data_IF_029017081022
#
_entry.id   IF_029017081022
#
_cell.length_a   1.000
_cell.length_b   1.000
_cell.length_c   1.000
_cell.angle_alpha   90.00
_cell.angle_beta   90.00
_cell.angle_gamma   90.00
#
_symmetry.space_group_name_H-M   'P 1'
#
loop_
_entity.id
_entity.type
_entity.pdbx_description
1 polymer ?
#
# COMPACT_ATOMS: atom_id res chain seq x y z
N UNK A 1 1.44 -17.11 -7.11
CA UNK A 1 1.77 -15.88 -6.49
C UNK A 1 2.88 -14.81 -7.33
N UNK A 2 2.21 -13.76 -7.20
CA UNK A 2 2.86 -12.68 -7.81
C UNK A 2 3.89 -12.45 -7.37
N UNK A 3 4.79 -11.29 -7.82
CA UNK A 3 5.84 -10.68 -6.88
C UNK A 3 5.90 -9.29 -7.46
N UNK A 4 5.89 -7.80 -6.84
CA UNK A 4 5.76 -6.78 -6.95
C UNK A 4 6.79 -6.11 -6.45
N UNK A 5 7.73 -5.22 -7.24
CA UNK A 5 8.60 -4.71 -6.96
C UNK A 5 8.52 -3.10 -7.59
N UNK A 6 8.79 -1.83 -6.30
CA UNK A 6 7.89 -0.84 -6.49
C UNK A 6 9.47 0.07 -6.54
N UNK A 7 9.92 1.28 -7.28
CA UNK A 7 11.18 1.89 -7.32
C UNK A 7 10.37 3.26 -8.24
N UNK A 8 11.45 4.51 -6.91
CA UNK A 8 10.92 5.55 -7.12
C UNK A 8 12.57 6.39 -7.48
N UNK A 9 11.90 7.64 -8.76
CA UNK A 9 13.18 8.23 -9.43
C UNK A 9 12.58 9.53 -9.01
N UNK A 10 13.36 9.75 -7.94
CA UNK A 10 13.10 11.38 -7.42
C UNK A 10 12.95 12.87 -8.25
N UNK A 11 14.09 12.19 -8.79
CA UNK A 11 14.71 13.87 -9.51
C UNK A 11 14.42 13.67 -11.08
N UNK A 12 13.43 12.44 -11.58
CA UNK A 12 12.74 12.28 -13.49
C UNK A 12 12.51 13.65 -13.70
N UNK A 13 13.50 13.94 -14.86
CA UNK A 13 12.86 15.31 -15.72
C UNK A 13 11.69 15.44 -16.31
N UNK A 14 10.96 16.12 -16.79
CA UNK A 14 9.99 16.27 -17.60
C UNK A 14 9.38 15.15 -18.43
N UNK A 15 10.26 14.81 -19.64
CA UNK A 15 10.49 13.81 -20.12
C UNK A 15 11.17 12.32 -19.91
N UNK A 16 10.91 11.98 -18.60
CA UNK A 16 11.93 10.87 -17.99
C UNK A 16 10.29 10.08 -18.11
N UNK A 17 9.27 10.17 -18.23
CA UNK A 17 8.57 8.72 -18.60
C UNK A 17 8.65 8.60 -20.17
N UNK A 18 8.67 9.59 -21.30
CA UNK A 18 8.76 9.13 -22.06
C UNK A 18 10.22 8.13 -22.72
N UNK A 19 10.93 8.76 -21.89
CA UNK A 19 12.63 8.00 -21.52
C UNK A 19 12.79 6.32 -21.45
N UNK A 20 11.75 6.09 -20.29
CA UNK A 20 12.01 5.30 -20.11
C UNK A 20 10.47 4.05 -20.81
N UNK A 21 9.75 4.64 -20.95
CA UNK A 21 8.83 4.25 -22.32
C UNK A 21 9.41 3.81 -23.77
N UNK A 22 10.65 4.67 -23.85
CA UNK A 22 11.39 4.74 -25.33
C UNK A 22 12.04 2.99 -24.94
N UNK A 23 12.90 3.03 -23.59
CA UNK A 23 13.60 2.31 -23.57
C UNK A 23 12.95 0.45 -23.25
N UNK A 24 11.78 1.05 -22.80
CA UNK A 24 10.50 -0.39 -22.60
C UNK A 24 10.47 -0.81 -23.59
N UNK A 25 10.25 0.00 -24.54
CA UNK A 25 9.48 -0.60 -26.01
C UNK A 25 11.02 -1.25 -26.56
N UNK A 26 12.12 -0.27 -26.53
CA UNK A 26 13.20 -0.70 -27.63
C UNK A 26 13.60 -1.66 -27.54
N UNK A 27 14.51 -1.78 -26.21
CA UNK A 27 15.55 -2.56 -25.70
C UNK A 27 14.74 -3.91 -25.03
N UNK A 28 13.62 -3.73 -24.22
CA UNK A 28 12.76 -4.78 -23.52
C UNK A 28 11.93 -5.17 -24.30
N UNK A 29 11.77 -4.62 -25.65
CA UNK A 29 10.58 -5.64 -26.43
C UNK A 29 8.75 -5.13 -25.64
N UNK A 30 9.08 -4.40 -25.00
CA UNK A 30 7.66 -4.32 -23.87
C UNK A 30 6.52 -3.49 -25.02
N UNK A 31 5.20 -4.21 -24.66
CA UNK A 31 4.11 -3.91 -25.34
C UNK A 31 3.03 -3.10 -24.61
N UNK A 32 2.72 -1.82 -25.17
CA UNK A 32 1.82 -1.11 -24.43
C UNK A 32 0.38 -1.72 -24.45
N UNK A 33 0.16 -1.26 -22.78
CA UNK A 33 -1.30 -2.14 -22.71
C UNK A 33 -2.47 -0.92 -22.01
N UNK A 34 -2.00 -0.19 -21.14
CA UNK A 34 -2.99 1.05 -21.30
C UNK A 34 -2.42 2.35 -20.19
N UNK A 35 -3.66 2.77 -19.91
CA UNK A 35 -3.07 3.88 -18.84
C UNK A 35 -3.21 3.28 -16.93
N UNK A 36 -2.09 3.85 -16.71
CA UNK A 36 -1.93 3.68 -15.08
C UNK A 36 -2.33 4.84 -14.51
N UNK A 37 -3.53 4.75 -14.12
CA UNK A 37 -3.75 6.12 -13.14
C UNK A 37 -4.92 5.63 -11.87
N UNK A 38 -4.03 6.37 -11.11
CA UNK A 38 -4.02 6.52 -9.29
C UNK A 38 -4.34 7.98 -8.84
N UNK A 39 -5.62 7.99 -8.28
CA UNK A 39 -5.84 9.23 -7.48
C UNK A 39 -5.31 9.01 -6.11
N UNK A 40 -4.42 9.65 -5.00
CA UNK A 40 -4.05 9.78 -3.78
C UNK A 40 -4.90 11.00 -2.94
N UNK A 41 -5.52 10.75 -1.46
CA UNK A 41 -5.78 11.74 -0.95
C UNK A 41 -5.58 11.58 0.09
N UNK A 42 -4.79 12.84 1.71
CA UNK A 42 -4.75 11.87 2.49
C UNK A 42 -5.80 13.54 3.37
N UNK A 43 -6.21 12.69 4.30
CA UNK A 43 -7.16 13.17 5.95
C UNK A 43 -6.40 13.24 6.78
N UNK A 44 -6.80 14.57 7.96
CA UNK A 44 -6.23 14.35 9.23
C UNK A 44 -7.86 14.61 10.26
N UNK A 45 -8.26 14.37 11.61
CA UNK A 45 -8.57 14.39 12.24
C UNK A 45 -8.11 15.74 12.82
N UNK A 46 -9.56 16.14 12.56
CA UNK A 46 -10.06 17.62 13.54
C UNK A 46 -10.66 16.96 15.12
N UNK A 47 -10.31 15.84 15.57
CA UNK A 47 -10.89 15.97 16.61
C UNK A 47 -10.21 16.73 18.04
N UNK A 48 -8.62 16.94 17.52
CA UNK A 48 -7.88 18.17 18.59
C UNK A 48 -8.07 19.39 18.60
N UNK A 49 -9.21 19.75 17.32
CA UNK A 49 -9.96 21.08 17.62
C UNK A 49 -11.05 21.22 18.34
N UNK A 50 -11.18 20.43 19.11
CA UNK A 50 -12.42 20.66 19.72
C UNK A 50 -12.23 21.15 21.21
N UNK A 51 -12.76 22.36 21.78
CA UNK A 51 -12.29 23.00 22.76
C UNK A 51 -13.18 22.18 24.18
N UNK A 52 -11.84 22.14 24.82
CA UNK A 52 -11.75 21.34 25.86
C UNK A 52 -11.26 19.55 25.70
N UNK A 53 -10.93 19.19 24.72
CA UNK A 53 -10.81 17.76 24.21
C UNK A 53 -8.99 17.93 24.07
N UNK A 54 -8.30 17.51 24.96
CA UNK A 54 -6.95 17.20 24.21
C UNK A 54 -6.41 16.32 23.63
N UNK A 55 -6.40 15.95 22.37
CA UNK A 55 -6.03 14.79 21.52
C UNK A 55 -4.46 14.72 21.94
N UNK A 56 -3.62 13.81 22.13
CA UNK A 56 -2.44 13.92 22.32
C UNK A 56 -1.76 13.94 21.01
N UNK A 57 -2.30 13.21 20.05
CA UNK A 57 -1.73 13.04 18.95
C UNK A 57 -3.10 12.85 17.75
N UNK A 58 -2.47 13.47 16.45
CA UNK A 58 -3.69 13.52 15.73
C UNK A 58 -3.39 12.34 14.34
N UNK A 59 -4.92 11.57 14.27
CA UNK A 59 -4.77 10.29 13.33
C UNK A 59 -4.95 10.83 12.10
N UNK A 60 -4.24 10.70 11.25
CA UNK A 60 -4.22 10.56 9.58
C UNK A 60 -4.73 9.15 9.14
N UNK A 61 -5.65 9.44 7.57
CA UNK A 61 -6.12 8.81 6.91
C UNK A 61 -5.49 9.20 5.20
N UNK A 62 -5.18 8.21 4.74
CA UNK A 62 -4.92 8.31 3.37
C UNK A 62 -5.70 7.14 2.57
N UNK A 63 -6.01 7.80 1.43
CA UNK A 63 -6.82 7.06 0.59
C UNK A 63 -6.20 6.89 -1.02
N UNK A 64 -5.90 5.36 -1.64
CA UNK A 64 -5.62 5.44 -2.57
C UNK A 64 -6.99 4.60 -3.85
N UNK A 65 -7.24 5.85 -4.96
CA UNK A 65 -8.06 4.95 -5.79
C UNK A 65 -7.02 4.09 -6.94
N UNK A 66 -7.51 3.19 -7.13
CA UNK A 66 -7.21 2.59 -8.40
C UNK A 66 -8.07 1.57 -8.94
N UNK A 67 -9.11 1.88 -9.85
CA UNK A 67 -10.03 1.73 -10.59
C UNK A 67 -11.14 1.96 -10.15
N UNK A 68 -11.91 0.27 -9.74
CA UNK A 68 -13.03 0.55 -8.97
C UNK A 68 -12.86 0.30 -7.70
N UNK A 69 -11.29 0.46 -6.95
CA UNK A 69 -11.19 0.38 -5.73
C UNK A 69 -10.57 1.14 -5.34
N UNK A 70 -10.58 1.38 -4.06
CA UNK A 70 -10.56 2.38 -2.92
C UNK A 70 -9.78 1.89 -2.07
N UNK A 71 -8.38 2.06 -1.61
CA UNK A 71 -7.44 1.43 -0.53
C UNK A 71 -7.61 2.69 0.35
N UNK A 72 -7.99 2.21 1.82
CA UNK A 72 -7.87 2.99 2.64
C UNK A 72 -6.90 3.07 3.68
N UNK A 73 -5.51 3.49 3.98
CA UNK A 73 -4.76 3.16 5.29
C UNK A 73 -5.49 4.56 6.18
N UNK A 74 -5.49 3.95 7.68
CA UNK A 74 -5.78 4.78 8.70
C UNK A 74 -4.55 4.03 9.59
N UNK A 75 -4.22 5.54 10.54
CA UNK A 75 -3.23 5.55 11.50
C UNK A 75 -3.65 5.98 12.82
N UNK A 76 -4.09 5.19 13.80
CA UNK A 76 -4.10 6.24 14.93
C UNK A 76 -2.78 5.76 16.10
N UNK A 77 -2.03 6.73 16.56
CA UNK A 77 -0.76 6.57 16.92
C UNK A 77 -1.10 6.62 18.44
N UNK A 78 -2.57 6.65 18.77
CA UNK A 78 -2.65 6.69 19.98
C UNK A 78 -2.98 5.22 20.67
N UNK A 79 -3.42 4.60 19.31
CA UNK A 79 -3.66 2.77 19.51
C UNK A 79 -2.26 1.91 19.76
N UNK A 80 -2.42 0.63 20.04
CA UNK A 80 -1.18 -0.22 20.22
C UNK A 80 -1.06 -0.68 18.92
N UNK A 81 0.25 -1.03 18.72
CA UNK A 81 0.61 -1.89 17.26
C UNK A 81 0.36 -3.50 18.21
N UNK A 82 0.52 -4.48 16.98
CA UNK A 82 0.25 -5.54 17.81
C UNK A 82 1.35 -6.12 17.99
N UNK A 83 2.64 -5.69 17.56
CA UNK A 83 3.99 -6.05 17.99
C UNK A 83 3.45 -5.88 19.44
N UNK A 84 3.48 -4.46 20.19
CA UNK A 84 3.24 -4.04 21.57
C UNK A 84 2.10 -5.07 22.20
N UNK A 85 1.56 -5.62 21.50
CA UNK A 85 0.53 -6.30 22.46
C UNK A 85 1.16 -7.73 22.45
N UNK A 86 1.35 -8.57 21.47
CA UNK A 86 2.37 -9.67 21.77
C UNK A 86 3.42 -9.89 22.36
N UNK A 87 4.35 -8.57 22.44
CA UNK A 87 5.14 -8.55 23.69
C UNK A 87 5.30 -8.43 25.09
N UNK A 88 3.75 -8.43 25.41
CA UNK A 88 3.15 -8.12 26.43
C UNK A 88 2.83 -9.32 27.21
N UNK A 89 2.38 -10.17 26.22
CA UNK A 89 1.42 -11.50 26.08
C UNK A 89 2.00 -12.36 26.90
N UNK A 90 1.38 -13.09 27.52
CA UNK A 90 2.18 -14.59 28.46
C UNK A 90 2.28 -15.40 26.90
N UNK A 91 3.43 -16.03 26.81
CA UNK A 91 3.27 -17.33 25.72
C UNK A 91 2.49 -18.13 26.06
N UNK A 92 1.51 -18.53 24.58
CA UNK A 92 0.39 -19.17 24.89
C UNK A 92 -1.56 -18.56 24.97
N UNK A 93 -1.11 -17.44 25.12
CA UNK A 93 -2.11 -16.67 25.62
C UNK A 93 -2.32 -14.79 24.17
N UNK A 94 -1.13 -15.20 23.39
CA UNK A 94 -1.38 -14.34 22.54
C UNK A 94 -2.46 -13.91 22.18
N UNK A 95 -3.56 -14.44 21.80
CA UNK A 95 -4.87 -14.98 21.29
C UNK A 95 -5.70 -13.84 22.68
N UNK A 96 -5.76 -13.98 23.79
CA UNK A 96 -6.58 -13.26 24.38
C UNK A 96 -6.29 -11.84 24.58
N UNK A 97 -4.73 -11.14 24.79
CA UNK A 97 -4.14 -10.31 24.28
C UNK A 97 -4.64 -9.39 22.95
N UNK A 98 -4.49 -9.71 22.01
CA UNK A 98 -5.08 -9.31 20.35
C UNK A 98 -6.58 -9.05 20.45
N UNK A 99 -7.24 -9.12 21.28
CA UNK A 99 -8.65 -9.22 21.28
C UNK A 99 -9.14 -8.11 21.98
N UNK A 100 -7.94 -7.78 23.19
CA UNK A 100 -8.13 -6.18 24.01
C UNK A 100 -8.42 -5.10 23.43
N UNK A 101 -7.55 -4.99 22.67
CA UNK A 101 -7.75 -3.33 21.58
C UNK A 101 -8.47 -3.07 21.42
N UNK A 102 -9.64 -2.52 21.01
CA UNK A 102 -11.01 -2.21 20.23
C UNK A 102 -10.30 -2.33 18.61
N UNK A 103 -8.91 -1.52 18.26
CA UNK A 103 -8.34 -1.56 16.88
C UNK A 103 -6.86 -1.30 17.45
N UNK A 104 -6.04 -1.56 16.21
CA UNK A 104 -4.39 -1.20 16.13
C UNK A 104 -4.31 -0.15 15.73
N UNK A 105 -2.90 0.03 15.40
CA UNK A 105 -2.29 1.71 15.24
C UNK A 105 -2.57 1.36 13.68
N UNK A 106 -2.48 0.33 13.10
CA UNK A 106 -2.56 1.07 11.61
C UNK A 106 -3.75 -0.25 11.22
N UNK A 107 -4.80 0.44 10.32
CA UNK A 107 -6.02 -0.16 9.50
C UNK A 107 -5.90 -0.16 8.38
N UNK A 108 -6.14 -1.27 7.11
CA UNK A 108 -5.77 -1.01 5.79
C UNK A 108 -7.29 -1.59 5.38
N UNK A 109 -7.92 -0.58 4.88
CA UNK A 109 -9.55 -1.47 4.21
C UNK A 109 -9.49 -1.11 2.55
N UNK A 110 -10.62 -2.11 2.10
CA UNK A 110 -10.78 -1.95 0.47
C UNK A 110 -12.09 -1.41 0.57
N UNK A 111 -12.32 -0.12 0.11
CA UNK A 111 -14.04 0.02 -0.24
C UNK A 111 -14.38 0.33 -1.69
N UNK A 112 -15.67 0.14 -1.90
CA UNK A 112 -16.28 -0.08 -3.16
C UNK A 112 -17.68 0.78 -3.23
N UNK A 113 -17.72 1.40 -3.84
CA UNK A 113 -17.37 2.49 -5.30
C UNK A 113 -16.59 3.73 -4.93
N UNK A 114 -15.75 4.41 -6.11
CA UNK A 114 -14.45 5.19 -5.79
C UNK A 114 -15.71 6.32 -5.26
N UNK A 115 -15.47 7.07 -4.16
CA UNK A 115 -16.35 8.15 -3.68
C UNK A 115 -17.38 7.78 -2.39
N UNK A 116 -17.83 6.71 -2.06
CA UNK A 116 -18.21 6.67 -1.07
C UNK A 116 -18.09 7.00 0.22
N UNK A 117 -16.73 6.77 0.44
CA UNK A 117 -15.60 7.39 1.56
C UNK A 117 -16.64 8.71 1.97
N UNK A 118 -16.40 9.32 1.05
CA UNK A 118 -16.20 10.86 0.88
C UNK A 118 -17.91 11.23 1.13
N UNK A 119 -18.39 10.80 0.48
CA UNK A 119 -20.47 10.51 1.09
C UNK A 119 -20.33 10.20 2.22
N UNK A 120 -19.99 8.84 3.22
CA UNK A 120 -19.80 8.31 4.56
C UNK A 120 -19.22 9.45 5.13
N UNK A 121 -18.21 10.31 4.48
CA UNK A 121 -17.50 11.04 5.83
C UNK A 121 -18.76 12.61 5.71
N UNK A 122 -19.23 12.68 4.65
CA UNK A 122 -20.17 14.10 5.05
C UNK A 122 -21.34 13.70 5.74
N UNK A 123 -21.93 12.44 5.22
CA UNK A 123 -23.22 12.38 5.66
C UNK A 123 -23.31 12.18 7.51
N UNK A 124 -21.90 11.23 7.87
CA UNK A 124 -21.65 11.38 9.38
C UNK A 124 -21.02 12.37 9.88
N UNK A 125 -20.83 13.74 9.08
CA UNK A 125 -20.64 14.83 9.49
C UNK A 125 -18.91 14.67 10.61
N UNK A 126 -18.36 13.43 9.42
CA UNK A 126 -17.12 12.79 10.74
C UNK A 126 -15.99 14.22 10.32
N UNK A 127 -15.61 14.40 11.49
CA UNK A 127 -14.44 15.46 11.46
C UNK A 127 -13.22 14.63 10.99
N UNK A 128 -13.09 14.65 9.34
CA UNK A 128 -11.95 14.82 8.92
C UNK A 128 -11.65 15.69 7.84
N UNK A 129 -11.06 16.10 7.79
CA UNK A 129 -9.97 17.39 6.73
C UNK A 129 -9.41 17.06 5.96
N UNK A 130 -9.49 16.94 4.61
CA UNK A 130 -9.11 16.29 3.74
C UNK A 130 -7.82 17.61 3.68
N UNK A 131 -6.05 17.33 3.67
CA UNK A 131 -5.07 17.49 3.89
C UNK A 131 -5.00 18.46 2.44
N UNK A 132 -5.12 19.72 2.31
CA UNK A 132 -4.63 20.00 1.21
C UNK A 132 -2.90 20.71 1.25
N UNK A 133 -2.33 20.13 0.00
CA UNK A 133 -0.56 20.53 0.46
C UNK A 133 -0.34 22.03 0.02
N UNK A 134 -0.17 22.68 0.89
CA UNK A 134 -0.41 24.37 0.81
C UNK A 134 0.99 24.76 -0.01
N UNK A 135 0.34 25.00 -1.37
CA UNK A 135 1.24 25.55 -2.50
C UNK A 135 0.33 26.54 -2.89
N UNK A 136 0.57 27.92 -2.44
CA UNK A 136 -0.39 29.55 -2.94
C UNK A 136 -1.53 29.57 -2.02
N UNK A 137 -1.47 30.83 -1.29
CA UNK A 137 -2.04 31.20 -0.58
C UNK A 137 -3.54 32.32 -1.70
N UNK A 138 -4.20 30.70 -1.89
CA UNK A 138 -5.63 31.76 -2.78
C UNK A 138 -6.84 30.70 -1.88
N UNK A 139 -7.29 31.68 -1.07
CA UNK A 139 -8.72 30.64 -0.64
C UNK A 139 -9.98 30.91 -1.47
N UNK A 140 -9.70 28.74 -2.46
CA UNK A 140 -10.77 29.02 -3.19
C UNK A 140 -11.83 28.45 -2.61
N UNK A 141 -12.92 28.97 -2.02
CA UNK A 141 -14.16 28.76 -1.88
C UNK A 141 -14.78 27.69 -2.98
N UNK A 142 -15.32 26.69 -2.38
CA UNK A 142 -16.57 25.81 -3.30
C UNK A 142 -15.98 24.80 -4.17
N UNK A 143 -14.79 24.36 -3.91
CA UNK A 143 -14.14 22.74 -4.22
C UNK A 143 -14.54 21.57 -3.41
N UNK A 144 -15.08 21.04 -3.65
CA UNK A 144 -15.72 19.45 -3.02
C UNK A 144 -14.91 18.16 -3.53
N UNK A 145 -13.84 18.28 -4.01
CA UNK A 145 -13.10 17.59 -4.61
C UNK A 145 -11.69 17.98 -5.08
N UNK A 146 -10.51 17.99 -4.31
CA UNK A 146 -9.01 18.14 -4.59
C UNK A 146 -8.29 16.93 -4.39
N UNK A 147 -8.27 16.30 -5.70
CA UNK A 147 -7.51 15.40 -5.39
C UNK A 147 -5.58 15.83 -4.74
N UNK A 148 -5.03 15.21 -3.70
CA UNK A 148 -3.98 16.03 -3.75
C UNK A 148 -2.97 15.56 -4.43
N UNK A 149 -2.77 14.45 -4.96
CA UNK A 149 -1.58 13.58 -5.64
C UNK A 149 -2.53 12.81 -6.67
N UNK A 150 -1.93 12.60 -8.12
CA UNK A 150 -2.67 11.96 -8.86
C UNK A 150 -1.08 11.27 -9.55
N UNK A 151 -1.27 9.85 -9.84
CA UNK A 151 -0.31 8.89 -10.74
C UNK A 151 -0.66 8.99 -12.03
N UNK A 152 0.10 9.70 -13.32
CA UNK A 152 -0.62 9.58 -14.32
C UNK A 152 0.94 8.59 -14.99
N UNK A 153 0.52 7.91 -16.21
CA UNK A 153 1.36 7.02 -16.67
C UNK A 153 1.02 5.74 -17.53
N UNK A 154 1.56 4.72 -17.61
CA UNK A 154 1.35 3.94 -18.33
C UNK A 154 1.65 2.52 -18.01
N UNK A 155 0.48 1.25 -18.56
CA UNK A 155 0.95 0.22 -18.21
C UNK A 155 1.81 -1.02 -19.51
N UNK A 156 2.79 -1.41 -19.26
CA UNK A 156 3.25 -2.12 -20.49
C UNK A 156 3.33 -3.50 -19.94
N UNK A 157 3.61 -4.72 -20.98
CA UNK A 157 3.86 -5.65 -20.95
C UNK A 157 5.41 -6.22 -21.37
N UNK A 158 6.00 -7.34 -20.71
CA UNK A 158 7.86 -7.57 -21.12
C UNK A 158 7.54 -9.09 -21.61
N UNK A 159 7.86 -9.57 -22.73
CA UNK A 159 7.32 -10.96 -22.58
C UNK A 159 5.83 -11.46 -22.11
N UNK A 160 5.91 -12.90 -21.67
CA UNK A 160 4.38 -13.16 -21.42
C UNK A 160 4.36 -12.89 -19.64
N UNK A 161 5.33 -12.57 -18.67
CA UNK A 161 5.56 -12.83 -17.66
C UNK A 161 5.57 -11.51 -17.11
N UNK A 162 5.96 -10.49 -17.66
CA UNK A 162 5.85 -8.75 -16.80
C UNK A 162 4.91 -8.10 -17.04
N UNK A 163 4.59 -7.32 -16.32
CA UNK A 163 3.87 -6.35 -16.15
C UNK A 163 4.13 -4.82 -15.58
N UNK A 164 4.60 -3.96 -16.29
CA UNK A 164 5.45 -3.00 -15.48
C UNK A 164 4.55 -1.79 -15.60
N UNK A 165 4.59 -0.81 -14.80
CA UNK A 165 3.89 -0.01 -14.36
C UNK A 165 4.50 1.18 -14.17
N UNK A 166 4.27 2.44 -15.14
CA UNK A 166 5.37 3.79 -14.71
C UNK A 166 4.58 5.18 -14.81
N UNK A 167 4.58 5.87 -14.48
CA UNK A 167 3.65 6.89 -13.93
C UNK A 167 4.57 8.13 -13.52
N UNK A 168 4.22 9.56 -13.87
CA UNK A 168 5.05 10.76 -13.32
C UNK A 168 3.95 10.79 -11.78
N UNK A 169 4.72 11.10 -10.38
CA UNK A 169 4.00 11.75 -9.02
C UNK A 169 3.09 13.18 -9.61
N UNK A 170 2.34 13.25 -9.62
CA UNK A 170 1.73 14.88 -9.84
C UNK A 170 1.02 15.31 -8.97
N UNK A 171 1.39 16.85 -8.41
CA UNK A 171 0.38 17.49 -7.29
C UNK A 171 -0.17 18.00 -7.28
N UNK A 172 -1.33 18.57 -6.67
CA UNK A 172 -2.60 19.45 -7.32
C UNK A 172 -2.48 20.10 -8.08
N UNK A 173 -1.14 21.24 -7.87
CA UNK A 173 -0.51 22.15 -8.45
C UNK A 173 0.42 21.89 -10.02
N UNK A 174 0.04 20.31 -10.23
CA UNK A 174 0.52 20.33 -11.58
C UNK A 174 1.76 20.10 -11.85
N UNK A 175 2.60 19.98 -10.40
CA UNK A 175 3.59 19.94 -10.50
C UNK A 175 4.33 18.52 -10.11
N UNK A 176 5.38 18.09 -11.47
CA UNK A 176 5.73 16.54 -11.04
C UNK A 176 6.69 16.79 -10.00
N UNK A 177 6.66 15.64 -9.46
CA UNK A 177 7.22 15.35 -7.96
C UNK A 177 8.41 13.94 -8.48
N UNK A 178 8.58 14.18 -9.56
CA UNK A 178 9.69 12.44 -10.09
C UNK A 178 7.99 11.61 -10.39
N UNK A 179 9.24 10.28 -10.49
CA UNK A 179 8.26 8.90 -10.85
C UNK A 179 8.68 8.03 -10.32
N UNK A 180 6.78 7.03 -10.39
CA UNK A 180 7.28 5.20 -9.85
C UNK A 180 7.22 4.54 -10.60
N UNK A 181 7.58 3.51 -10.73
CA UNK A 181 8.04 2.88 -11.82
C UNK A 181 7.67 1.16 -10.73
N UNK A 182 6.46 0.24 -11.01
CA UNK A 182 5.84 -0.43 -9.91
C UNK A 182 6.29 -1.88 -11.63
N UNK A 183 7.34 -2.91 -11.25
CA UNK A 183 7.16 -4.51 -11.87
C UNK A 183 6.96 -5.64 -10.88
N UNK A 184 5.91 -6.18 -11.84
CA UNK A 184 5.14 -7.48 -11.48
C UNK A 184 5.24 -8.68 -12.00
N UNK A 185 5.31 -9.33 -11.39
CA UNK A 185 6.12 -10.56 -12.29
C UNK A 185 4.81 -12.05 -11.82
N UNK A 186 4.79 -12.41 -13.64
CA UNK A 186 3.30 -12.91 -13.70
C UNK A 186 3.73 -13.97 -14.50
N UNK A 187 3.28 -16.02 -14.12
CA UNK A 187 2.64 -16.08 -13.31
C UNK A 187 4.05 -16.78 -12.87
N UNK A 188 3.74 -17.43 -11.14
CA UNK A 188 4.36 -18.45 -10.93
C UNK A 188 3.52 -19.27 -9.41
N UNK A 189 3.34 -20.43 -9.11
CA UNK A 189 2.67 -20.55 -7.69
C UNK A 189 3.55 -20.48 -6.56
N UNK A 190 4.90 -20.26 -6.36
CA UNK A 190 5.89 -19.96 -5.37
C UNK A 190 7.02 -19.24 -5.78
N UNK A 191 6.90 -18.17 -5.96
CA UNK A 191 8.40 -17.11 -5.62
C UNK A 191 8.62 -16.41 -4.65
N UNK A 192 9.13 -17.49 -3.69
CA UNK A 192 9.68 -16.72 -2.21
C UNK A 192 10.15 -15.25 -2.35
N UNK A 193 9.92 -14.51 -1.49
CA UNK A 193 10.94 -13.61 -1.31
C UNK A 193 12.23 -14.03 -1.18
N UNK A 194 13.82 -14.26 -1.58
CA UNK A 194 14.15 -14.91 -1.27
C UNK A 194 15.02 -14.04 0.26
N UNK A 195 14.61 -13.17 0.30
CA UNK A 195 15.29 -12.30 1.36
C UNK A 195 14.36 -11.84 1.96
N UNK A 196 14.91 -11.90 3.55
CA UNK A 196 13.83 -11.28 5.08
C UNK A 196 13.81 -9.63 5.01
N UNK A 197 14.20 -8.91 4.22
CA UNK A 197 13.60 -8.30 3.90
C UNK A 197 12.72 -7.43 3.01
N UNK A 198 12.25 -8.98 2.37
CA UNK A 198 10.76 -8.53 0.82
C UNK A 198 11.99 -8.07 -0.57
N UNK A 199 12.86 -7.94 -0.54
CA UNK A 199 13.68 -7.62 -1.94
C UNK A 199 13.80 -9.02 -2.71
N UNK A 200 13.65 -8.94 -4.17
CA UNK A 200 14.03 -9.92 -4.90
C UNK A 200 15.39 -9.26 -6.01
N UNK A 201 16.36 -9.75 -6.06
CA UNK A 201 17.01 -9.17 -7.11
C UNK A 201 17.00 -9.18 -8.28
N UNK A 202 15.95 -10.20 -8.62
CA UNK A 202 15.37 -10.13 -10.08
C UNK A 202 14.57 -8.80 -10.56
N UNK A 203 13.39 -9.12 -9.30
CA UNK A 203 13.05 -7.07 -9.61
C UNK A 203 13.50 -5.85 -9.59
N UNK A 204 14.44 -5.91 -8.74
CA UNK A 204 15.43 -4.84 -8.31
C UNK A 204 16.82 -4.85 -9.91
N UNK A 205 16.33 -5.54 -10.90
CA UNK A 205 17.45 -5.28 -11.73
C UNK A 205 16.53 -5.27 -13.15
N UNK A 206 15.50 -5.48 -12.86
CA UNK A 206 14.76 -5.35 -13.92
C UNK A 206 14.27 -4.12 -13.92
N UNK A 207 14.04 -3.58 -12.43
CA UNK A 207 13.54 -1.88 -12.09
C UNK A 207 14.62 -1.11 -12.82
N UNK A 208 16.11 -1.53 -12.33
CA UNK A 208 17.32 -0.69 -12.82
C UNK A 208 17.48 -0.86 -14.20
N UNK A 209 16.82 -2.07 -15.13
CA UNK A 209 17.33 -2.36 -16.56
C UNK A 209 16.11 -1.24 -17.27
N UNK A 210 14.70 -0.92 -16.42
CA UNK A 210 13.73 -0.21 -17.32
C UNK A 210 14.28 1.18 -17.04
N UNK A 211 15.16 1.88 -15.72
CA UNK A 211 15.53 3.04 -15.47
C UNK A 211 16.68 3.27 -16.82
N UNK A 212 16.42 4.71 -17.66
CA UNK A 212 17.49 4.83 -18.80
C UNK A 212 18.46 5.22 -17.41
N UNK A 213 19.74 5.18 -18.37
CA UNK A 213 21.47 5.59 -17.32
C UNK A 213 21.32 6.64 -17.81
N UNK A 214 20.68 7.38 -16.85
CA UNK A 214 20.54 8.92 -16.89
C UNK A 214 22.20 9.47 -15.60
N UNK A 215 22.75 10.36 -15.53
CA UNK A 215 23.47 10.52 -15.12
C UNK A 215 22.70 11.59 -14.05
N UNK A 216 23.10 11.37 -12.80
CA UNK A 216 22.92 11.38 -10.92
C UNK A 216 21.70 11.30 -10.89
N UNK A 217 20.95 9.85 -11.68
CA UNK A 217 19.48 9.61 -11.34
C UNK A 217 19.19 8.99 -10.00
N UNK A 218 18.70 9.70 -8.86
CA UNK A 218 17.90 9.30 -7.34
C UNK A 218 16.89 8.26 -7.58
N UNK A 219 17.41 7.26 -7.54
CA UNK A 219 16.55 6.03 -7.93
C UNK A 219 16.30 5.40 -6.16
N UNK A 220 15.45 5.08 -5.97
CA UNK A 220 15.08 4.56 -4.66
C UNK A 220 14.27 2.96 -4.66
N UNK A 221 14.53 1.68 -4.46
CA UNK A 221 13.95 0.79 -4.20
C UNK A 221 12.91 1.11 -3.10
N UNK A 222 11.69 0.78 -3.10
CA UNK A 222 10.36 0.63 -1.82
C UNK A 222 10.24 -0.96 -1.77
N UNK A 223 10.91 -1.43 -0.56
CA UNK A 223 10.43 -3.04 -0.49
C UNK A 223 9.89 -2.74 0.87
N UNK A 224 8.62 -3.94 1.01
CA UNK A 224 8.44 -4.21 2.15
C UNK A 224 8.60 -5.98 2.83
N UNK A 225 8.93 -5.84 4.16
CA UNK A 225 9.27 -7.03 4.60
C UNK A 225 7.55 -8.46 4.33
N UNK A 226 7.62 -9.57 4.29
CA UNK A 226 6.19 -9.79 4.36
C UNK A 226 5.29 -9.99 5.74
N UNK A 227 6.72 -9.66 6.78
CA UNK A 227 5.74 -9.65 8.09
C UNK A 227 5.17 -8.15 7.98
N UNK A 228 5.88 -6.71 8.08
CA UNK A 228 4.88 -5.89 7.95
C UNK A 228 3.82 -5.83 6.96
N UNK A 229 3.52 -6.63 5.71
CA UNK A 229 2.27 -6.80 5.15
C UNK A 229 1.20 -7.71 5.95
N UNK A 230 1.32 -8.93 6.67
CA UNK A 230 0.80 -9.55 7.34
C UNK A 230 0.53 -8.70 8.54
N UNK A 231 1.51 -8.53 9.58
CA UNK A 231 0.32 -7.19 10.01
C UNK A 231 -0.80 -6.46 9.91
N UNK A 232 -0.91 -5.41 8.53
CA UNK A 232 -1.28 -4.59 7.78
C UNK A 232 -2.42 -5.43 7.62
N UNK A 233 -2.41 -6.49 6.74
CA UNK A 233 -3.82 -7.43 6.03
C UNK A 233 -4.65 -8.22 7.22
N UNK A 234 -3.50 -8.45 8.62
CA UNK A 234 -4.51 -9.09 10.02
C UNK A 234 -5.84 -8.55 9.91
N UNK A 235 -6.88 -8.72 9.73
CA UNK A 235 -8.30 -7.85 10.62
C UNK A 235 -8.42 -8.63 11.74
N UNK A 236 -9.20 -7.67 12.83
CA UNK A 236 -10.03 -8.77 13.76
C UNK A 236 -10.52 -10.20 13.49
N UNK A 237 -11.44 -9.78 13.02
CA UNK A 237 -12.09 -10.83 11.66
C UNK A 237 -11.32 -11.60 11.45
N UNK A 238 -10.59 -11.51 11.09
CA UNK A 238 -9.63 -13.04 10.54
C UNK A 238 -8.64 -13.39 11.64
N UNK A 239 -8.28 -12.97 12.76
CA UNK A 239 -8.10 -13.17 14.21
C UNK A 239 -9.16 -14.56 14.66
N UNK A 240 -10.24 -13.79 14.71
CA UNK A 240 -11.46 -14.56 14.96
C UNK A 240 -11.82 -15.56 14.29
N UNK A 241 -11.28 -15.58 12.62
CA UNK A 241 -11.52 -16.80 12.20
C UNK A 241 -10.46 -17.99 12.31
N UNK A 242 -9.51 -17.31 12.21
CA UNK A 242 -8.19 -18.20 12.51
C UNK A 242 -8.76 -18.99 13.87
N UNK A 243 -8.65 -18.41 14.82
CA UNK A 243 -9.41 -19.25 16.16
C UNK A 243 -10.28 -19.96 16.10
N UNK A 244 -11.88 -20.04 15.16
CA UNK A 244 -12.75 -20.84 14.64
C UNK A 244 -12.46 -21.96 14.10
N UNK A 245 -10.99 -21.68 12.98
CA UNK A 245 -10.57 -23.26 12.59
C UNK A 245 -9.50 -23.63 13.46
N UNK A 246 -8.70 -23.00 14.45
CA UNK A 246 -7.86 -23.55 14.97
C UNK A 246 -8.60 -24.62 16.37
N UNK A 247 -9.70 -23.96 16.91
CA UNK A 247 -10.33 -24.54 18.15
C UNK A 247 -11.52 -25.89 16.91
N UNK A 248 -11.51 -25.60 16.02
CA UNK A 248 -12.20 -27.01 15.15
C UNK A 248 -11.37 -27.93 14.91
N UNK A 249 -9.61 -27.56 14.53
CA UNK A 249 -8.81 -28.41 14.42
C UNK A 249 -8.64 -29.11 15.50
N UNK A 250 -8.26 -28.53 17.02
CA UNK A 250 -8.37 -29.03 17.83
C UNK A 250 -9.01 -29.92 18.21
N UNK A 251 -10.19 -30.04 17.87
CA UNK A 251 -11.20 -30.85 17.84
C UNK A 251 -11.01 -32.07 17.28
N UNK A 252 -10.44 -32.21 16.20
CA UNK A 252 -10.31 -33.48 15.31
C UNK A 252 -8.78 -34.08 14.99
N UNK A 253 -7.99 -33.61 16.05
CA UNK A 253 -6.75 -33.76 16.00
C UNK A 253 -6.56 -35.18 16.76
N UNK A 254 -6.00 -36.59 15.85
CA UNK A 254 -5.62 -37.81 16.40
C UNK A 254 -3.99 -37.10 16.69
N UNK A 255 -3.70 -38.37 17.66
CA UNK A 255 -2.56 -38.11 18.57
C UNK A 255 -1.10 -38.75 18.12
N UNK A 256 -1.13 -38.83 16.89
CA UNK A 256 -0.08 -39.25 15.97
C UNK A 256 0.56 -38.47 15.16
N UNK A 257 0.50 -37.59 15.04
CA UNK A 257 1.02 -35.96 14.04
C UNK A 257 1.66 -35.30 14.41
N UNK A 258 2.28 -35.16 15.41
CA UNK A 258 3.55 -33.94 15.76
C UNK A 258 4.55 -33.96 15.23
N UNK A 259 4.51 -33.13 14.11
CA UNK A 259 5.99 -33.36 12.92
C UNK A 259 5.93 -32.44 12.21
N UNK A 260 5.10 -31.13 12.23
CA UNK A 260 5.66 -30.09 11.39
C UNK A 260 5.43 -28.85 11.85
N UNK A 261 6.67 -28.19 12.34
CA UNK A 261 6.67 -26.35 12.74
C UNK A 261 6.14 -25.64 11.83
N UNK A 262 5.19 -25.02 12.15
CA UNK A 262 4.84 -23.55 11.59
C UNK A 262 5.62 -23.41 9.84
N UNK A 263 4.91 -23.61 9.52
CA UNK A 263 4.91 -22.53 8.03
C UNK A 263 3.42 -22.35 8.13
N UNK A 264 3.44 -20.82 8.00
CA UNK A 264 2.11 -20.12 7.91
C UNK A 264 1.49 -20.51 6.96
N UNK A 265 0.29 -21.10 6.84
CA UNK A 265 -1.17 -21.39 5.88
C UNK A 265 -0.85 -20.33 5.14
N UNK A 266 0.00 -20.19 3.96
CA UNK A 266 -0.57 -18.98 2.97
C UNK A 266 -1.20 -18.89 1.92
N UNK A 267 -2.03 -17.49 2.01
CA UNK A 267 -3.79 -17.72 1.87
C UNK A 267 -4.08 -17.46 0.93
N UNK A 268 -4.50 -18.70 0.16
CA UNK A 268 -4.73 -18.54 -1.10
C UNK A 268 -5.83 -18.03 -1.75
N UNK A 269 -5.39 -16.53 -2.36
CA UNK A 269 -5.48 -15.53 -2.82
C UNK A 269 -4.99 -14.24 -3.23
N UNK A 270 -4.20 -13.67 -2.21
CA UNK A 270 -2.94 -13.40 -1.28
C UNK A 270 -2.75 -12.35 -3.04
N UNK A 271 -2.71 -12.78 -4.17
CA UNK A 271 -2.00 -12.36 -5.37
C UNK A 271 -2.92 -12.10 -6.76
N UNK A 272 -4.27 -12.23 -6.63
CA UNK A 272 -5.18 -12.53 -7.54
C UNK A 272 -6.23 -11.26 -7.06
N UNK A 273 -6.86 -10.68 -8.22
CA UNK A 273 -7.28 -9.40 -8.34
C UNK A 273 -7.41 -8.26 -7.10
N UNK A 274 -8.06 -8.26 -6.29
CA UNK A 274 -8.22 -7.29 -5.53
C UNK A 274 -7.36 -6.87 -4.16
N UNK A 275 -6.28 -8.14 -3.86
CA UNK A 275 -5.62 -8.39 -3.28
C UNK A 275 -4.47 -8.10 -3.54
N UNK A 276 -3.89 -8.31 -4.81
CA UNK A 276 -3.15 -7.75 -5.67
C UNK A 276 -2.74 -6.87 -5.52
N UNK A 277 -3.68 -5.71 -5.98
CA UNK A 277 -4.02 -4.36 -5.84
C UNK A 277 -3.73 -3.45 -4.21
N UNK A 278 -4.38 -4.27 -3.24
CA UNK A 278 -4.11 -3.77 -2.10
C UNK A 278 -3.15 -3.46 -1.80
N UNK A 279 -1.69 -4.81 -2.02
CA UNK A 279 -0.35 -5.00 -1.51
C UNK A 279 0.25 -3.78 -2.73
N UNK A 280 0.00 -3.33 -4.20
CA UNK A 280 0.70 -2.26 -4.17
C UNK A 280 -0.13 -1.01 -4.03
N UNK A 281 -1.22 -0.95 -3.86
CA UNK A 281 -1.28 0.68 -3.05
C UNK A 281 -0.72 0.73 -1.78
N UNK A 282 -0.56 -0.22 -0.71
CA UNK A 282 0.62 0.02 0.35
C UNK A 282 1.33 0.46 0.11
N UNK A 283 2.28 -0.73 -0.65
CA UNK A 283 3.87 -0.06 -1.24
C UNK A 283 3.46 1.40 -1.90
N UNK A 284 2.64 1.67 -2.72
CA UNK A 284 2.33 3.14 -2.97
C UNK A 284 2.11 4.52 -1.99
N UNK A 285 1.52 3.99 -1.37
CA UNK A 285 1.07 4.79 -0.28
C UNK A 285 2.45 5.05 1.12
N UNK A 286 2.98 3.94 1.06
CA UNK A 286 4.62 3.62 2.15
C UNK A 286 5.33 4.49 1.41
N UNK A 287 5.64 4.17 0.56
CA UNK A 287 6.54 5.17 -0.47
C UNK A 287 6.38 6.79 -0.27
N UNK A 288 5.02 7.44 -0.90
CA UNK A 288 4.96 8.43 -0.92
C UNK A 288 5.10 9.31 0.49
N UNK A 289 4.65 8.44 1.39
CA UNK A 289 4.36 9.11 3.09
C UNK A 289 5.78 9.04 3.86
N UNK A 290 6.90 8.12 3.45
CA UNK A 290 8.60 8.07 3.41
C UNK A 290 9.68 9.18 3.04
N UNK A 291 8.67 10.00 1.85
CA UNK A 291 8.99 11.34 1.71
C UNK A 291 8.39 12.42 2.09
N UNK A 292 7.39 12.16 2.97
CA UNK A 292 6.75 13.38 3.70
C UNK A 292 5.72 14.08 2.27
N UNK A 293 5.10 12.90 1.30
CA UNK A 293 4.82 13.69 0.13
C UNK A 293 3.01 13.75 0.46
N UNK A 294 3.02 12.91 1.55
CA UNK A 294 1.30 13.11 1.64
C UNK A 294 0.96 13.32 3.46
#
# INVERSE_FOLDING_TARGET
MGFTGLARWLNAPPTGLQLVRDNIALNHNGQYRGKWHLSVRSYRSALAQIVGFQVPAERTMCTLTMDDNVFVLLEDPVAPSRADVLAVAPPGQEFIYLQGPSHFRTTFLTLRPPGALEQLLAQLKARWVSVRQSSSSVPQRGQTGGQQLLIDGHIFSIGTDWLVRVGNVVLAGGAVKGMLLEAEYLPLPTLQSPMADGTSELLSNLLLSVLPNVPEAKTVAVTISDTQWEDVLLTREDAEKEVEEVENKEAEEDVYASGYEHVPDKRAGDWVGVERDRRSAYLIMGALRSEGIL
#
